data_IF_543635613320
#
_entry.id   IF_543635613320
#
_cell.length_a   1.000
_cell.length_b   1.000
_cell.length_c   1.000
_cell.angle_alpha   90.00
_cell.angle_beta   90.00
_cell.angle_gamma   90.00
#
_symmetry.space_group_name_H-M   'P 1'
#
loop_
_entity.id
_entity.type
_entity.pdbx_description
1 polymer ?
#
# COMPACT_ATOMS: atom_id res chain seq x y z
N UNK A 1 21.16 5.20 27.66
CA UNK A 1 20.05 5.59 28.92
C UNK A 1 19.29 6.74 28.39
N UNK A 2 18.07 6.15 28.91
CA UNK A 2 16.69 7.01 28.06
C UNK A 2 16.24 8.47 28.42
N UNK A 3 16.74 8.98 29.50
CA UNK A 3 16.69 10.22 29.97
C UNK A 3 17.50 11.41 29.05
N UNK A 4 18.56 10.64 28.65
CA UNK A 4 19.53 11.91 27.63
C UNK A 4 19.02 11.48 26.49
N UNK A 5 18.66 10.68 25.38
CA UNK A 5 17.78 10.36 24.46
C UNK A 5 16.93 11.59 24.65
N UNK A 6 16.03 11.65 25.95
CA UNK A 6 14.70 12.41 25.86
C UNK A 6 14.79 13.87 25.88
N UNK A 7 16.01 14.78 26.18
CA UNK A 7 16.66 15.85 26.23
C UNK A 7 17.23 15.97 25.01
N UNK A 8 17.88 15.49 24.59
CA UNK A 8 17.75 16.02 22.78
C UNK A 8 17.07 15.67 22.08
N UNK A 9 15.99 15.02 22.18
CA UNK A 9 14.65 14.85 21.53
C UNK A 9 13.92 16.78 22.07
N UNK A 10 13.95 17.21 22.93
CA UNK A 10 13.43 17.89 23.44
C UNK A 10 13.76 19.28 22.72
N UNK A 11 15.35 19.27 22.61
CA UNK A 11 15.86 20.15 21.88
C UNK A 11 16.48 20.20 20.13
N UNK A 12 15.45 19.36 19.72
CA UNK A 12 15.32 19.01 18.34
C UNK A 12 16.96 18.46 17.94
N UNK A 13 17.83 18.43 18.38
CA UNK A 13 19.01 17.70 17.97
C UNK A 13 19.21 16.24 17.80
N UNK A 14 18.08 15.70 18.19
CA UNK A 14 18.27 13.96 18.17
C UNK A 14 17.41 13.73 16.61
N UNK A 15 18.17 12.59 15.80
CA UNK A 15 17.71 12.10 13.95
C UNK A 15 17.38 11.07 14.82
N UNK A 16 15.90 10.79 14.12
CA UNK A 16 15.31 10.07 14.32
C UNK A 16 15.61 8.86 12.82
N UNK A 17 15.98 7.68 13.30
CA UNK A 17 16.65 6.51 12.05
C UNK A 17 15.50 5.41 12.11
N UNK A 18 15.28 4.92 10.68
CA UNK A 18 14.38 4.11 10.32
C UNK A 18 14.93 3.74 8.98
N UNK A 19 14.25 2.74 8.57
CA UNK A 19 14.22 2.21 7.20
C UNK A 19 12.49 2.55 6.34
N UNK A 20 12.84 3.16 5.14
CA UNK A 20 11.98 2.75 4.25
C UNK A 20 12.31 1.90 2.83
N UNK A 21 11.29 0.70 2.47
CA UNK A 21 11.47 -0.11 1.26
C UNK A 21 12.97 -0.45 1.47
N UNK A 22 13.64 -0.73 2.66
CA UNK A 22 14.99 -1.62 2.98
C UNK A 22 15.99 -0.27 2.65
N UNK A 23 16.26 0.79 2.42
CA UNK A 23 16.62 1.80 2.37
C UNK A 23 16.53 2.90 4.02
N UNK A 24 17.85 3.13 4.14
CA UNK A 24 18.07 3.80 5.42
C UNK A 24 17.90 5.21 5.75
N UNK A 25 17.17 6.11 6.84
CA UNK A 25 17.09 7.35 6.62
C UNK A 25 17.28 7.67 7.73
N UNK A 26 17.76 9.05 7.66
CA UNK A 26 18.33 9.69 9.44
C UNK A 26 17.50 11.41 8.92
N UNK A 27 16.51 11.49 9.48
CA UNK A 27 15.50 12.75 9.84
C UNK A 27 15.83 13.36 11.25
N UNK A 28 15.62 14.76 11.26
CA UNK A 28 15.65 15.54 12.44
C UNK A 28 14.46 16.04 12.86
N UNK A 29 13.60 16.02 11.55
CA UNK A 29 12.10 16.61 12.00
C UNK A 29 11.25 16.14 12.28
N UNK A 30 10.53 16.34 12.93
CA UNK A 30 9.07 15.31 13.26
C UNK A 30 7.95 15.60 13.03
N UNK A 31 7.69 14.89 11.16
CA UNK A 31 6.81 15.54 10.04
C UNK A 31 5.76 14.02 10.22
N UNK A 32 4.78 14.13 9.72
CA UNK A 32 4.18 12.65 9.17
C UNK A 32 4.44 11.71 8.29
N UNK A 33 4.61 10.62 8.89
CA UNK A 33 5.06 10.03 7.50
C UNK A 33 4.55 9.96 6.15
N UNK A 34 2.76 10.35 5.79
CA UNK A 34 2.95 10.90 4.75
C UNK A 34 3.50 11.58 4.08
N UNK A 35 3.60 12.92 4.66
CA UNK A 35 4.36 14.04 4.28
C UNK A 35 5.72 13.54 3.84
N UNK A 36 6.67 13.21 4.45
CA UNK A 36 8.09 12.46 4.19
C UNK A 36 8.03 11.56 3.16
N UNK A 37 7.03 10.44 2.67
CA UNK A 37 6.99 9.57 1.77
C UNK A 37 6.75 10.09 0.83
N UNK A 38 5.52 11.11 0.64
CA UNK A 38 5.10 11.81 -0.57
C UNK A 38 5.89 12.83 -1.13
N UNK A 39 6.24 14.04 -0.30
CA UNK A 39 6.80 14.96 -0.08
C UNK A 39 8.71 15.05 -0.35
N UNK A 40 9.15 14.20 0.51
CA UNK A 40 10.90 13.77 0.29
C UNK A 40 10.83 12.89 -0.55
N UNK A 41 10.61 11.59 -0.46
CA UNK A 41 10.80 10.92 -1.00
C UNK A 41 10.44 10.66 -2.29
N UNK A 42 9.37 11.34 -2.31
CA UNK A 42 8.25 10.95 -3.94
C UNK A 42 7.39 9.65 -4.11
N UNK A 43 7.35 9.07 -2.82
CA UNK A 43 6.99 7.55 -2.80
C UNK A 43 5.33 8.43 -3.08
N UNK A 44 4.92 8.17 -4.14
CA UNK A 44 3.71 8.85 -4.49
C UNK A 44 2.18 7.66 -4.10
N UNK A 45 2.54 6.42 -4.36
CA UNK A 45 1.59 5.28 -4.26
C UNK A 45 1.25 4.86 -2.80
N UNK A 46 1.68 5.98 -1.21
CA UNK A 46 1.01 5.69 -0.46
C UNK A 46 0.27 7.25 -0.40
N UNK A 47 -1.16 6.66 -0.33
CA UNK A 47 -2.37 8.07 -0.82
C UNK A 47 -2.74 8.69 0.12
N UNK A 48 -2.95 10.54 0.09
CA UNK A 48 -3.80 11.09 1.49
C UNK A 48 -5.20 11.07 0.88
N UNK A 49 -6.25 10.89 1.80
CA UNK A 49 -7.46 10.57 1.34
C UNK A 49 -8.36 11.48 2.44
N UNK A 50 -8.10 10.97 4.03
CA UNK A 50 -8.96 11.64 4.69
C UNK A 50 -8.05 12.48 6.07
N UNK A 51 -6.74 12.25 5.89
CA UNK A 51 -5.69 13.13 6.82
C UNK A 51 -6.34 12.56 8.64
N UNK A 52 -6.92 11.92 8.96
CA UNK A 52 -7.87 11.47 9.51
C UNK A 52 -7.59 9.68 10.54
N UNK A 53 -7.12 9.50 9.45
CA UNK A 53 -6.60 7.68 9.74
C UNK A 53 -7.89 6.47 9.82
N UNK A 54 -9.11 7.51 9.07
CA UNK A 54 -10.04 6.75 8.55
C UNK A 54 -10.61 5.94 7.76
N UNK A 55 -9.37 6.42 6.30
CA UNK A 55 -10.26 5.93 5.28
C UNK A 55 -9.10 4.77 4.92
N UNK A 56 -8.16 4.64 5.26
CA UNK A 56 -7.15 3.22 4.72
C UNK A 56 -6.20 3.67 4.02
N UNK A 57 -6.54 4.47 3.04
CA UNK A 57 -5.84 4.93 1.62
C UNK A 57 -4.13 5.39 1.59
N UNK A 58 -4.09 5.49 3.43
CA UNK A 58 -2.34 5.90 3.41
C UNK A 58 -1.93 4.73 4.25
N UNK A 59 -2.34 3.15 3.99
CA UNK A 59 -1.77 1.66 4.45
C UNK A 59 -0.82 1.70 4.12
N UNK A 60 0.69 1.35 4.87
CA UNK A 60 2.00 0.68 4.85
C UNK A 60 2.39 -0.26 6.34
N UNK A 61 3.21 -0.50 5.99
CA UNK A 61 3.63 -1.74 6.96
C UNK A 61 4.32 -1.28 7.61
N UNK A 62 4.06 -1.24 8.92
CA UNK A 62 5.58 -0.80 9.98
C UNK A 62 5.80 -2.39 10.80
N UNK A 63 7.02 -2.54 10.80
CA UNK A 63 7.49 -3.89 11.40
C UNK A 63 6.39 -4.51 11.37
N UNK A 64 5.95 -5.40 10.18
CA UNK A 64 5.24 -6.31 9.07
C UNK A 64 4.17 -5.93 10.16
N UNK A 65 3.18 -5.12 10.38
CA UNK A 65 1.94 -4.59 10.45
C UNK A 65 1.27 -3.51 9.86
N UNK A 66 0.14 -3.37 9.73
CA UNK A 66 -0.76 -2.46 9.12
C UNK A 66 -0.49 -0.84 10.10
N UNK A 67 -0.59 0.09 9.18
CA UNK A 67 -0.46 1.03 9.88
C UNK A 67 -0.93 2.34 8.93
N UNK A 68 -1.27 3.30 9.43
CA UNK A 68 -2.18 4.65 8.76
C UNK A 68 -0.93 5.70 8.50
N UNK A 69 0.28 6.40 7.40
CA UNK A 69 1.01 6.86 7.89
C UNK A 69 0.50 8.57 7.51
N UNK A 70 -0.94 8.44 7.57
CA UNK A 70 -1.18 10.09 7.72
C UNK A 70 -1.13 10.29 9.46
N UNK A 71 -1.43 9.60 10.24
CA UNK A 71 -1.58 9.40 11.73
C UNK A 71 -0.47 9.12 12.53
N UNK A 72 1.12 9.07 11.89
CA UNK A 72 2.24 8.47 12.54
C UNK A 72 3.15 9.51 12.10
N UNK A 73 3.68 9.13 13.01
CA UNK A 73 5.20 10.76 12.73
C UNK A 73 6.15 9.83 12.87
N UNK A 74 7.12 10.35 12.69
CA UNK A 74 8.59 9.79 12.51
C UNK A 74 9.14 9.44 13.93
N UNK A 75 9.18 10.43 14.57
CA UNK A 75 9.53 10.36 16.26
C UNK A 75 9.25 9.15 16.39
N UNK A 76 7.97 8.56 16.13
CA UNK A 76 7.40 7.25 16.75
C UNK A 76 7.86 5.80 15.74
N UNK A 77 9.07 6.57 14.84
CA UNK A 77 9.21 5.51 13.65
C UNK A 77 11.12 4.96 14.12
N UNK A 78 11.28 5.64 14.85
CA UNK A 78 13.21 5.86 15.25
C UNK A 78 12.85 3.95 15.64
N UNK A 79 14.39 3.55 14.63
CA UNK A 79 14.52 2.00 14.62
C UNK A 79 13.55 0.86 13.79
N UNK A 80 12.57 1.72 13.48
CA UNK A 80 11.78 0.64 12.45
C UNK A 80 11.54 0.09 10.91
N UNK A 81 11.21 -0.58 10.69
CA UNK A 81 11.00 -0.98 9.16
C UNK A 81 9.95 -0.53 8.36
N UNK A 82 9.89 0.04 7.46
CA UNK A 82 8.47 0.66 6.61
C UNK A 82 8.41 0.12 5.51
N UNK A 83 7.18 -0.21 4.81
CA UNK A 83 7.38 -1.00 3.39
C UNK A 83 5.73 -0.36 3.10
N UNK A 84 5.84 0.29 1.58
CA UNK A 84 5.04 0.67 0.78
C UNK A 84 5.08 0.34 -0.32
N UNK A 85 3.67 0.16 -1.01
CA UNK A 85 3.52 -0.23 -2.46
C UNK A 85 4.52 -0.45 -3.14
N UNK A 86 5.44 0.90 -3.50
CA UNK A 86 6.72 0.71 -4.42
C UNK A 86 7.50 -0.21 -3.61
N UNK A 87 7.83 -0.66 -2.70
CA UNK A 87 8.41 -1.60 -1.91
C UNK A 87 8.50 -2.83 -2.07
N UNK A 88 7.12 -3.27 -2.62
CA UNK A 88 6.67 -4.68 -2.94
C UNK A 88 7.64 -5.54 -3.96
N UNK A 89 8.32 -6.77 -3.89
CA UNK A 89 8.97 -7.52 -4.98
C UNK A 89 8.42 -7.59 -6.13
N UNK A 90 9.02 -7.77 -6.95
CA UNK A 90 8.66 -7.66 -8.53
C UNK A 90 7.10 -8.80 -9.03
N UNK A 91 7.58 -10.07 -8.09
CA UNK A 91 6.63 -10.97 -8.13
C UNK A 91 5.11 -10.59 -7.45
N UNK A 92 5.73 -10.07 -6.34
CA UNK A 92 4.31 -9.36 -5.55
C UNK A 92 3.32 -8.33 -6.29
N UNK A 93 4.05 -7.71 -6.94
CA UNK A 93 3.35 -6.59 -7.87
C UNK A 93 2.72 -7.34 -8.75
N UNK A 94 3.29 -7.94 -9.21
CA UNK A 94 2.80 -8.83 -11.01
C UNK A 94 1.26 -9.61 -10.38
N UNK A 95 1.82 -10.34 -9.26
CA UNK A 95 0.62 -10.96 -8.57
C UNK A 95 -0.58 -10.18 -8.25
N UNK A 96 -0.50 -8.86 -7.45
CA UNK A 96 -1.60 -8.11 -6.88
C UNK A 96 -2.18 -7.50 -8.28
N UNK A 97 -1.47 -7.05 -9.03
CA UNK A 97 -1.83 -6.66 -10.29
C UNK A 97 -2.84 -7.42 -11.10
N UNK A 98 -2.64 -8.29 -11.51
CA UNK A 98 -2.76 -9.63 -12.27
C UNK A 98 -4.11 -9.90 -11.32
N UNK A 99 -4.47 -10.39 -9.98
CA UNK A 99 -5.63 -10.66 -9.66
C UNK A 99 -6.16 -9.77 -9.54
N UNK A 100 -6.19 -8.34 -8.92
CA UNK A 100 -7.30 -6.98 -8.98
C UNK A 100 -7.55 -6.51 -10.16
N UNK A 101 -7.01 -6.75 -11.66
CA UNK A 101 -7.47 -6.29 -12.70
C UNK A 101 -8.04 -7.73 -13.23
N UNK A 102 -8.05 -8.79 -13.13
CA UNK A 102 -8.97 -9.88 -13.20
C UNK A 102 -9.84 -9.92 -12.89
N UNK A 103 -10.18 -9.69 -11.38
CA UNK A 103 -11.29 -9.95 -10.76
C UNK A 103 -12.10 -8.17 -11.21
N UNK A 104 -11.45 -7.51 -12.01
CA UNK A 104 -12.22 -6.02 -11.93
C UNK A 104 -12.01 -5.39 -10.69
N UNK A 105 -11.46 -5.61 -9.58
CA UNK A 105 -11.29 -4.81 -8.39
C UNK A 105 -10.52 -3.51 -8.69
N UNK A 106 -10.22 -3.09 -9.73
CA UNK A 106 -9.67 -1.63 -9.87
C UNK A 106 -11.11 -0.98 -10.80
N UNK A 107 -10.94 0.17 -10.21
CA UNK A 107 -11.58 1.39 -10.88
C UNK A 107 -11.08 2.86 -11.32
N UNK A 108 -11.22 3.69 -10.32
CA UNK A 108 -10.48 5.18 -10.16
C UNK A 108 -8.70 4.26 -9.43
N UNK A 109 -8.18 3.11 -8.75
CA UNK A 109 -7.39 3.03 -8.34
C UNK A 109 -6.46 3.60 -6.81
N UNK A 110 -7.50 5.07 -6.88
CA UNK A 110 -7.02 5.56 -5.21
C UNK A 110 -6.64 4.85 -3.94
N UNK A 111 -7.91 4.11 -3.37
CA UNK A 111 -7.62 3.32 -2.81
C UNK A 111 -6.44 2.05 -2.32
N UNK A 112 -6.56 1.30 -4.00
CA UNK A 112 -6.23 0.64 -3.96
C UNK A 112 -5.01 0.09 -3.87
N UNK A 113 -3.85 0.80 -4.01
CA UNK A 113 -2.56 0.44 -2.96
C UNK A 113 -2.49 0.18 -2.19
N UNK A 114 -3.52 1.12 -0.85
CA UNK A 114 -3.61 0.79 0.25
C UNK A 114 -4.57 -0.80 0.88
N UNK A 115 -5.26 -1.09 -0.01
CA UNK A 115 -6.24 -2.63 -0.22
C UNK A 115 -5.19 -3.46 -0.24
N UNK A 116 -3.87 -3.69 -1.25
CA UNK A 116 -3.26 -4.51 -1.66
C UNK A 116 -2.18 -4.60 -0.45
N UNK A 117 -1.75 -3.73 0.13
CA UNK A 117 -0.75 -3.46 1.60
C UNK A 117 -1.87 -4.05 2.64
N UNK A 118 -2.90 -3.89 2.90
CA UNK A 118 -3.92 -4.92 3.79
C UNK A 118 -3.86 -5.98 3.61
N UNK A 119 -3.66 -6.53 2.16
CA UNK A 119 -3.90 -8.08 1.87
C UNK A 119 -2.87 -8.81 1.69
N UNK A 120 -1.58 -7.83 1.59
CA UNK A 120 -0.09 -8.46 1.86
C UNK A 120 -0.07 -8.99 3.01
N UNK A 121 0.05 -8.12 4.40
CA UNK A 121 -0.30 -8.11 5.93
C UNK A 121 -0.95 -9.42 5.60
N UNK A 122 -1.91 -9.69 5.37
CA UNK A 122 -2.73 -11.08 6.15
C UNK A 122 -2.60 -12.07 5.17
N UNK A 123 -2.08 -11.91 3.72
CA UNK A 123 -1.71 -13.06 3.18
C UNK A 123 0.43 -13.27 3.97
N UNK A 124 0.42 -12.58 4.06
CA UNK A 124 1.85 -12.91 5.21
C UNK A 124 1.80 -13.61 6.38
N UNK A 125 0.54 -13.36 7.20
CA UNK A 125 0.01 -14.01 8.41
C UNK A 125 -0.92 -15.51 8.02
N UNK A 126 -1.34 -15.66 7.06
CA UNK A 126 -1.92 -16.24 6.59
C UNK A 126 -1.90 -16.43 5.34
N UNK A 127 -1.55 -18.05 4.92
CA UNK A 127 -1.22 -17.99 3.23
C UNK A 127 -2.77 -18.82 2.78
N UNK A 128 -3.52 -19.18 3.46
CA UNK A 128 -5.15 -19.74 3.00
C UNK A 128 -6.01 -18.81 3.81
N UNK A 129 -6.27 -17.42 3.68
CA UNK A 129 -7.14 -16.76 4.22
C UNK A 129 -8.69 -17.04 3.50
N UNK A 130 -10.05 -16.57 4.27
CA UNK A 130 -10.99 -17.27 4.11
C UNK A 130 -11.68 -16.05 3.25
N UNK A 131 -13.02 -16.27 3.36
CA UNK A 131 -13.48 -14.68 2.86
C UNK A 131 -13.69 -13.89 4.08
N UNK A 132 -14.27 -14.33 4.91
CA UNK A 132 -14.47 -13.37 6.44
C UNK A 132 -13.26 -13.04 6.89
N UNK A 133 -12.09 -13.50 7.30
CA UNK A 133 -10.57 -12.97 7.11
C UNK A 133 -10.01 -11.83 6.04
N UNK A 134 -10.56 -11.75 4.36
CA UNK A 134 -10.02 -10.77 3.64
C UNK A 134 -11.37 -9.67 4.15
N UNK A 135 -12.21 -9.84 4.06
CA UNK A 135 -13.24 -9.15 4.95
C UNK A 135 -12.70 -8.38 6.09
N UNK A 136 -12.07 -8.41 7.08
CA UNK A 136 -11.83 -8.10 8.14
C UNK A 136 -10.49 -7.55 8.00
N UNK A 137 -9.50 -7.91 7.29
CA UNK A 137 -8.11 -7.45 6.99
C UNK A 137 -8.77 -6.06 6.38
N UNK A 138 -9.31 -5.62 5.44
CA UNK A 138 -9.70 -4.35 4.62
C UNK A 138 -11.01 -3.36 5.21
N UNK A 139 -11.48 -3.96 6.69
CA UNK A 139 -12.21 -3.13 6.97
C UNK A 139 -12.10 -1.82 7.28
N UNK A 140 -10.79 -1.20 7.27
CA UNK A 140 -9.90 0.09 7.37
C UNK A 140 -9.47 0.72 6.27
N UNK A 141 -10.31 0.22 5.20
CA UNK A 141 -9.77 0.49 3.67
C UNK A 141 -11.62 1.08 3.16
N UNK A 142 -11.53 2.09 2.51
CA UNK A 142 -12.72 2.57 2.44
C UNK A 142 -12.48 2.98 0.80
N UNK A 143 -13.38 2.26 -0.06
CA UNK A 143 -13.96 2.22 -1.47
C UNK A 143 -14.92 2.79 -1.90
N UNK A 144 -15.17 3.76 -2.42
CA UNK A 144 -16.48 4.49 -2.90
C UNK A 144 -16.81 3.96 -4.38
N UNK A 145 -15.83 3.16 -5.22
CA UNK A 145 -15.95 2.74 -6.38
C UNK A 145 -16.76 1.63 -6.48
N UNK A 146 -16.32 0.24 -5.78
CA UNK A 146 -16.38 -1.03 -6.20
C UNK A 146 -17.36 -1.58 -5.83
N UNK A 147 -17.49 -1.21 -4.36
CA UNK A 147 -18.54 -2.06 -3.40
C UNK A 147 -18.12 -3.62 -2.73
N UNK A 148 -16.33 -3.30 -2.79
CA UNK A 148 -15.76 -4.24 -2.03
C UNK A 148 -15.97 -5.40 -2.55
N UNK A 149 -16.82 -6.43 -3.29
CA UNK A 149 -16.95 -8.21 -3.77
C UNK A 149 -15.54 -8.05 -4.49
N UNK A 150 -15.41 -7.35 -5.72
CA UNK A 150 -14.31 -7.44 -6.59
C UNK A 150 -13.45 -7.34 -5.90
N UNK A 151 -12.60 -6.76 -4.70
CA UNK A 151 -11.97 -6.40 -4.06
C UNK A 151 -11.13 -7.92 -3.29
N UNK A 152 -12.19 -8.26 -2.55
CA UNK A 152 -11.97 -9.52 -1.71
C UNK A 152 -11.49 -10.73 -3.11
N UNK A 153 -12.69 -11.07 -3.82
CA UNK A 153 -12.66 -11.57 -5.05
C UNK A 153 -10.87 -11.64 -5.32
N UNK A 154 -10.47 -10.33 -5.69
CA UNK A 154 -8.96 -10.23 -5.77
C UNK A 154 -7.69 -10.43 -5.41
N UNK A 155 -8.09 -10.41 -3.92
CA UNK A 155 -7.28 -10.50 -2.58
C UNK A 155 -7.27 -12.34 -2.32
N UNK A 156 -8.71 -12.92 -2.67
CA UNK A 156 -8.25 -14.30 -2.53
C UNK A 156 -7.75 -15.02 -4.01
N UNK A 157 -8.02 -14.38 -5.10
CA UNK A 157 -6.97 -15.27 -6.13
C UNK A 157 -5.84 -14.80 -5.63
N UNK A 158 -5.07 -13.30 -5.42
CA UNK A 158 -3.66 -13.23 -5.04
C UNK A 158 -3.30 -14.41 -4.12
N UNK A 159 -4.18 -14.76 -3.07
CA UNK A 159 -4.03 -15.48 -1.98
C UNK A 159 -3.59 -16.96 -2.59
N UNK A 160 -4.47 -17.58 -3.36
CA UNK A 160 -4.34 -18.68 -4.11
C UNK A 160 -2.98 -18.68 -5.00
N UNK A 161 -2.88 -17.78 -5.57
CA UNK A 161 -1.86 -17.41 -6.63
C UNK A 161 -0.21 -17.96 -5.78
N UNK A 162 0.05 -17.40 -4.59
CA UNK A 162 0.92 -17.69 -3.35
C UNK A 162 0.96 -18.71 -3.05
N UNK A 163 -0.12 -18.97 -2.24
CA UNK A 163 0.08 -20.64 -1.60
C UNK A 163 0.46 -21.48 -3.18
N UNK A 164 -0.35 -21.38 -4.18
CA UNK A 164 0.28 -22.56 -4.98
C UNK A 164 1.22 -22.33 -5.87
N UNK A 165 2.23 -21.27 -5.76
CA UNK A 165 3.03 -20.79 -6.72
C UNK A 165 2.92 -20.48 -8.02
N UNK A 166 1.79 -19.72 -8.73
CA UNK A 166 0.96 -20.40 -9.82
C UNK A 166 1.60 -18.67 -10.72
N UNK A 167 2.20 -19.03 -11.90
CA UNK A 167 2.82 -17.98 -12.67
C UNK A 167 1.56 -17.22 -13.10
N UNK A 168 1.78 -16.15 -13.06
CA UNK A 168 1.48 -14.49 -13.84
C UNK A 168 1.26 -14.98 -15.21
N UNK A 169 -0.26 -15.03 -15.47
CA UNK A 169 -0.75 -15.28 -17.10
C UNK A 169 -0.43 -14.48 -18.18
N UNK A 170 0.67 -14.70 -18.68
CA UNK A 170 0.57 -13.18 -19.96
C UNK A 170 -0.53 -12.69 -20.49
N UNK A 171 -0.42 -11.28 -20.97
CA UNK A 171 -1.54 -10.53 -21.52
C UNK A 171 -1.93 -11.46 -22.73
N UNK A 172 -2.83 -11.54 -22.87
CA UNK A 172 -3.37 -11.79 -24.42
C UNK A 172 -3.37 -10.27 -25.03
N UNK A 173 -2.92 -10.39 -26.19
CA UNK A 173 -3.21 -8.90 -26.78
C UNK A 173 -3.67 -8.97 -28.19
N UNK A 174 -4.11 -10.14 -28.73
CA UNK A 174 -4.53 -10.38 -30.24
C UNK A 174 -5.71 -9.72 -30.33
N UNK A 175 -6.42 -9.16 -29.32
CA UNK A 175 -7.11 -7.92 -30.07
C UNK A 175 -8.49 -8.59 -30.55
N UNK A 176 -8.68 -10.07 -30.55
CA UNK A 176 -9.59 -10.65 -31.69
C UNK A 176 -10.88 -10.50 -30.91
N UNK A 177 -11.90 -9.92 -31.32
CA UNK A 177 -13.52 -9.49 -31.34
C UNK A 177 -14.35 -10.88 -29.94
N UNK A 178 -14.28 -10.43 -28.92
CA UNK A 178 -14.88 -11.68 -27.81
C UNK A 178 -13.55 -11.77 -27.19
N UNK A 179 -12.20 -11.50 -27.52
CA UNK A 179 -11.38 -12.17 -26.45
C UNK A 179 -11.25 -11.33 -24.82
N UNK A 180 -11.26 -12.14 -23.80
CA UNK A 180 -11.06 -11.61 -22.52
C UNK A 180 -10.14 -10.87 -22.13
N UNK A 181 -9.94 -9.26 -22.68
CA UNK A 181 -8.67 -8.84 -22.51
C UNK A 181 -8.65 -8.24 -21.32
N UNK A 182 -7.42 -8.48 -20.69
CA UNK A 182 -6.72 -7.26 -19.55
C UNK A 182 -7.23 -6.09 -19.57
N UNK A 183 -8.04 -5.39 -17.94
CA UNK A 183 -7.82 -3.95 -18.40
C UNK A 183 -6.76 -3.52 -18.70
N UNK A 184 -6.28 -2.15 -19.36
CA UNK A 184 -5.05 -1.71 -19.89
C UNK A 184 -4.54 -1.02 -18.73
N UNK A 185 -5.54 -0.57 -18.25
CA UNK A 185 -4.81 0.54 -17.25
C UNK A 185 -4.89 0.17 -15.55
N UNK A 186 -5.03 -1.19 -15.38
CA UNK A 186 -5.12 -1.97 -14.22
C UNK A 186 -3.80 -2.06 -13.31
N UNK A 187 -2.68 -2.32 -14.36
CA UNK A 187 -1.19 -1.87 -13.39
C UNK A 187 -0.84 -0.82 -12.98
N UNK A 188 -1.01 0.03 -13.76
CA UNK A 188 -0.77 1.67 -13.40
C UNK A 188 -1.41 1.89 -11.67
N UNK A 189 -3.05 1.58 -11.62
CA UNK A 189 -3.57 1.80 -11.09
C UNK A 189 -3.53 1.42 -9.49
N UNK A 190 -3.19 -0.39 -9.74
CA UNK A 190 -2.95 -0.76 -8.77
C UNK A 190 -1.58 -0.48 -8.31
N UNK A 191 -0.44 0.09 -8.56
CA UNK A 191 0.44 0.13 -8.13
C UNK A 191 0.80 1.89 -8.05
N UNK A 192 -0.66 2.47 -8.37
CA UNK A 192 -0.13 4.28 -8.12
C UNK A 192 0.27 4.55 -9.22
N UNK A 193 0.71 3.89 -10.24
CA UNK A 193 1.55 5.00 -11.02
C UNK A 193 0.54 6.29 -11.59
N UNK A 194 -0.30 5.78 -11.93
CA UNK A 194 -1.18 7.23 -12.44
C UNK A 194 -1.45 8.08 -11.77
N UNK A 195 -1.32 8.05 -10.72
CA UNK A 195 -1.71 9.33 -9.63
C UNK A 195 -0.25 9.60 -9.32
N UNK A 196 0.64 9.66 -9.79
CA UNK A 196 1.67 10.44 -9.71
C UNK A 196 1.50 12.17 -9.52
N UNK A 197 0.96 12.57 -10.35
CA UNK A 197 0.53 13.84 -10.56
C UNK A 197 -1.00 13.84 -9.88
N UNK A 198 -1.10 14.36 -8.97
CA UNK A 198 -3.01 13.97 -8.24
C UNK A 198 -2.95 15.81 -8.82
N UNK A 199 -4.42 15.65 -9.36
CA UNK A 199 -4.95 17.52 -9.81
C UNK A 199 -5.38 17.94 -8.81
N UNK A 200 -4.14 19.42 -8.66
CA UNK A 200 -4.51 20.06 -7.98
C UNK A 200 -5.58 20.61 -7.71
N UNK A 201 -6.47 20.25 -6.34
CA UNK A 201 -7.76 20.79 -5.83
C UNK A 201 -7.73 22.03 -6.19
N UNK A 202 -8.64 23.12 -6.55
CA UNK A 202 -8.64 24.19 -6.90
C UNK A 202 -8.96 24.35 -5.37
N UNK A 203 -8.56 25.05 -4.74
CA UNK A 203 -8.86 25.82 -3.35
C UNK A 203 -10.09 26.78 -3.92
#
# INVERSE_FOLDING_TARGET
>A
SSAASDVYKRQGLYMYRFQVNGTQYEVQEDQRLIDFLRADLKLTGTKEGCSAGACGTCTVIIDGKKAKACVSKLSQLDGKSIVTIEGLSEREKAVYTYAFGECGAVQCGFCIPGMIISAKVLIDENNDPTPDDVKKAILGNICRCTGYVKIEEGIMLAAKMFRENLPVPEKDTNGNVGARLHRVDAEEKALSLIHISEPTRPY
#
